data_IF_792548778632
#
_entry.id   IF_792548778632
#
_cell.length_a   1.000
_cell.length_b   1.000
_cell.length_c   1.000
_cell.angle_alpha   90.00
_cell.angle_beta   90.00
_cell.angle_gamma   90.00
#
_symmetry.space_group_name_H-M   'P 1'
#
loop_
_entity.id
_entity.type
_entity.pdbx_description
1 polymer ?
#
# COMPACT_ATOMS: atom_id res chain seq x y z
N UNK A 1 24.24 0.00 -16.98
CA UNK A 1 24.71 0.95 -17.27
C UNK A 1 23.26 2.15 -17.00
N UNK A 2 23.32 3.57 -16.87
CA UNK A 2 22.03 4.45 -16.92
C UNK A 2 21.76 4.11 -18.06
N UNK A 3 20.45 3.91 -18.37
CA UNK A 3 19.71 4.15 -19.90
C UNK A 3 19.19 5.35 -20.44
N UNK A 4 18.82 5.73 -21.52
CA UNK A 4 18.30 6.85 -22.18
C UNK A 4 17.26 6.85 -21.61
N UNK A 5 16.10 6.30 -21.66
CA UNK A 5 14.96 6.10 -20.67
C UNK A 5 14.45 6.05 -19.59
N UNK A 6 15.69 5.85 -18.44
CA UNK A 6 16.11 6.59 -17.17
C UNK A 6 16.08 7.67 -16.83
N UNK A 7 17.09 8.15 -17.66
CA UNK A 7 17.68 9.80 -17.87
C UNK A 7 16.61 10.30 -17.84
N UNK A 8 15.40 10.11 -19.05
CA UNK A 8 14.70 10.65 -19.74
C UNK A 8 12.96 10.67 -18.72
N UNK A 9 13.24 9.54 -17.88
CA UNK A 9 11.55 9.44 -16.90
C UNK A 9 11.91 10.60 -15.69
N UNK A 10 13.49 10.45 -15.30
CA UNK A 10 13.84 10.97 -13.67
C UNK A 10 13.17 12.42 -13.81
N UNK A 11 13.31 13.47 -14.33
CA UNK A 11 12.74 14.67 -14.53
C UNK A 11 11.23 14.87 -14.34
N UNK A 12 10.43 13.85 -14.75
CA UNK A 12 8.97 13.20 -14.80
C UNK A 12 8.84 12.84 -13.28
N UNK A 13 9.45 11.30 -12.87
CA UNK A 13 9.29 11.09 -12.01
C UNK A 13 9.58 12.36 -10.30
N UNK A 14 10.32 13.51 -10.87
CA UNK A 14 10.16 14.51 -9.99
C UNK A 14 9.26 15.54 -9.90
N UNK A 15 8.63 15.52 -10.87
CA UNK A 15 7.44 15.92 -11.15
C UNK A 15 6.18 15.63 -10.70
N UNK A 16 5.94 13.64 -10.57
CA UNK A 16 4.97 13.23 -10.43
C UNK A 16 5.14 13.80 -8.28
N UNK A 17 6.48 13.33 -7.82
CA UNK A 17 6.48 13.71 -6.44
C UNK A 17 6.36 14.71 -5.84
N UNK A 18 6.17 15.91 -6.73
CA UNK A 18 5.83 17.51 -6.65
C UNK A 18 4.21 17.55 -6.38
N UNK A 19 3.85 16.76 -7.41
CA UNK A 19 2.23 16.93 -7.57
C UNK A 19 1.62 16.04 -6.19
N UNK A 20 1.85 14.52 -5.75
CA UNK A 20 1.94 14.14 -4.73
C UNK A 20 1.85 14.88 -3.26
N UNK A 21 3.22 15.59 -3.27
CA UNK A 21 3.11 17.02 -2.23
C UNK A 21 2.11 18.00 -2.19
N UNK A 22 2.00 18.17 -3.31
CA UNK A 22 0.83 19.98 -3.34
C UNK A 22 -0.16 19.62 -3.14
N UNK A 23 -0.81 18.22 -3.58
CA UNK A 23 -2.31 17.81 -3.37
C UNK A 23 -2.65 17.97 -2.28
N UNK A 24 -1.69 16.99 -1.71
CA UNK A 24 -1.56 16.70 0.07
C UNK A 24 -1.77 17.96 0.77
N UNK A 25 -0.77 19.04 0.60
CA UNK A 25 -0.44 20.32 1.58
C UNK A 25 -1.89 20.98 1.02
N UNK A 26 -2.30 20.88 -0.10
CA UNK A 26 -3.39 21.58 -0.67
C UNK A 26 -4.82 21.05 0.33
N UNK A 27 -4.88 20.06 0.57
CA UNK A 27 -5.85 19.50 1.26
C UNK A 27 -5.41 19.62 2.88
N UNK A 28 -4.54 20.31 3.69
CA UNK A 28 -4.02 20.52 5.01
C UNK A 28 -3.58 19.55 5.43
N UNK A 29 -2.49 18.47 4.73
CA UNK A 29 -1.74 17.21 5.43
C UNK A 29 -0.25 17.93 5.73
N UNK A 30 -0.30 17.62 6.87
CA UNK A 30 1.35 17.87 7.08
C UNK A 30 2.44 16.50 6.61
N UNK A 31 3.30 16.89 5.84
CA UNK A 31 3.99 15.95 5.98
C UNK A 31 5.31 15.68 6.96
N UNK A 32 5.50 14.45 7.30
CA UNK A 32 6.05 13.94 8.47
C UNK A 32 7.21 13.09 8.12
N UNK A 33 8.21 13.05 8.91
CA UNK A 33 9.60 12.26 8.81
C UNK A 33 9.30 11.48 10.16
N UNK A 34 9.48 10.37 9.66
CA UNK A 34 9.40 8.77 10.84
C UNK A 34 10.71 8.07 10.29
N UNK A 35 11.57 7.56 11.64
CA UNK A 35 12.76 6.91 11.51
C UNK A 35 12.77 5.81 10.39
N UNK A 36 13.74 6.04 9.63
CA UNK A 36 13.92 5.01 9.01
C UNK A 36 14.08 3.67 9.62
N UNK A 37 15.03 3.78 10.47
CA UNK A 37 15.58 2.30 11.64
C UNK A 37 15.03 2.54 12.22
N UNK A 38 14.08 1.13 12.72
CA UNK A 38 13.41 0.92 13.80
C UNK A 38 13.83 -0.04 14.66
N UNK A 39 13.29 0.36 15.97
CA UNK A 39 14.18 -0.86 16.47
C UNK A 39 12.63 -2.06 16.68
N UNK A 40 11.75 -2.30 16.35
CA UNK A 40 10.24 -3.25 16.35
C UNK A 40 9.99 -2.58 14.90
N UNK A 41 9.68 -3.28 13.97
CA UNK A 41 8.78 -3.73 12.47
C UNK A 41 7.44 -4.44 13.29
N UNK A 42 6.28 -4.47 12.10
CA UNK A 42 5.26 -4.63 12.31
C UNK A 42 5.65 -6.02 11.90
N UNK A 43 5.09 -7.21 12.75
CA UNK A 43 4.39 -8.47 12.64
C UNK A 43 3.84 -8.92 11.39
N UNK A 44 3.82 -8.85 10.08
CA UNK A 44 2.86 -9.10 8.53
C UNK A 44 3.61 -10.09 8.08
N UNK A 45 2.56 -11.23 7.71
CA UNK A 45 2.91 -12.47 7.06
C UNK A 45 3.68 -11.25 5.71
N UNK A 46 4.82 -12.52 5.14
CA UNK A 46 5.26 -12.60 3.90
C UNK A 46 6.11 -10.72 4.08
N UNK A 47 6.09 -9.95 5.05
CA UNK A 47 7.08 -9.01 4.69
C UNK A 47 8.42 -8.76 5.44
N UNK A 48 9.37 -8.58 4.68
CA UNK A 48 10.67 -9.14 5.82
C UNK A 48 11.85 -7.60 5.80
N UNK A 49 11.65 -6.91 6.72
CA UNK A 49 12.13 -5.55 6.70
C UNK A 49 14.03 -6.05 6.96
N UNK A 50 14.63 -5.69 6.41
CA UNK A 50 16.13 -5.81 6.18
C UNK A 50 16.71 -5.20 7.87
N UNK A 51 17.16 -6.04 8.40
CA UNK A 51 18.41 -5.88 9.82
C UNK A 51 19.32 -4.89 9.40
N UNK A 52 19.55 -3.99 10.18
CA UNK A 52 20.52 -2.91 10.29
C UNK A 52 21.30 -2.98 11.66
N UNK A 53 22.14 -3.44 12.06
CA UNK A 53 22.77 -3.99 13.08
C UNK A 53 21.57 -4.61 14.21
N UNK A 54 21.39 -3.82 15.13
CA UNK A 54 20.44 -4.03 16.18
C UNK A 54 18.56 -3.80 16.39
N UNK A 55 18.96 -2.92 14.88
CA UNK A 55 17.68 -2.71 14.51
C UNK A 55 17.35 -2.75 13.25
N UNK A 56 16.03 -2.39 12.52
CA UNK A 56 15.47 -2.66 10.97
C UNK A 56 15.31 -1.58 10.30
N UNK A 57 15.51 -1.36 8.59
CA UNK A 57 14.79 -0.59 8.25
C UNK A 57 13.63 -0.75 7.79
N UNK A 58 12.95 0.13 7.87
CA UNK A 58 11.66 -0.04 8.24
C UNK A 58 10.66 -0.29 6.49
N UNK A 59 10.13 -1.37 6.44
CA UNK A 59 8.83 -2.15 5.78
C UNK A 59 7.70 -0.49 5.18
N UNK A 60 7.57 -0.32 6.20
CA UNK A 60 6.23 1.00 6.48
C UNK A 60 6.59 2.00 7.32
N UNK A 61 5.98 3.19 7.52
CA UNK A 61 5.88 4.09 8.41
C UNK A 61 4.84 4.15 9.61
N UNK A 62 3.97 3.18 9.05
CA UNK A 62 2.87 2.78 9.79
C UNK A 62 2.64 3.43 11.03
N UNK A 63 3.35 2.27 11.83
CA UNK A 63 3.32 1.94 13.47
C UNK A 63 3.62 3.39 14.02
N UNK A 64 4.93 4.40 13.66
CA UNK A 64 5.25 5.67 14.28
C UNK A 64 4.14 6.56 13.67
N UNK A 65 3.56 6.29 12.39
CA UNK A 65 2.62 7.40 11.79
C UNK A 65 1.18 7.51 12.70
N UNK A 66 0.95 6.41 13.02
CA UNK A 66 -0.13 6.14 13.92
C UNK A 66 0.17 6.73 15.72
N UNK A 67 1.31 6.38 15.79
CA UNK A 67 1.42 6.93 17.01
C UNK A 67 1.57 8.56 17.36
N UNK A 68 1.56 9.71 16.08
CA UNK A 68 1.74 10.74 15.92
C UNK A 68 -0.24 11.19 16.11
N UNK A 69 -0.86 10.16 15.33
CA UNK A 69 -2.22 10.39 15.14
C UNK A 69 -2.90 10.40 16.92
N UNK A 70 -2.31 9.28 17.54
CA UNK A 70 -2.31 9.21 18.80
C UNK A 70 -2.34 10.04 19.92
N UNK A 71 -1.05 11.10 19.50
CA UNK A 71 -0.91 12.41 19.73
C UNK A 71 -1.58 13.37 19.43
N UNK A 72 -2.61 13.38 18.48
CA UNK A 72 -3.60 14.10 18.00
C UNK A 72 -2.97 14.98 16.73
N UNK A 73 -2.44 14.52 15.90
CA UNK A 73 -2.39 15.18 14.61
C UNK A 73 -3.38 14.48 13.76
N UNK A 74 -4.29 15.08 13.17
CA UNK A 74 -5.32 14.60 12.13
C UNK A 74 -4.92 14.49 11.00
N UNK A 75 -4.21 15.28 10.10
CA UNK A 75 -4.17 14.80 8.71
C UNK A 75 -2.52 14.60 8.30
N UNK A 76 -1.79 13.90 8.18
CA UNK A 76 -0.29 13.43 7.79
C UNK A 76 0.20 12.86 6.77
N UNK A 77 1.06 12.73 6.25
CA UNK A 77 1.85 11.91 5.23
C UNK A 77 3.05 11.67 5.17
N UNK A 78 3.37 10.88 4.73
CA UNK A 78 5.42 10.20 4.54
C UNK A 78 5.64 10.20 3.17
N UNK A 79 6.66 10.64 2.91
CA UNK A 79 7.03 9.82 1.31
C UNK A 79 8.61 10.16 1.57
N UNK A 80 8.71 8.90 1.59
CA UNK A 80 9.95 8.77 1.58
C UNK A 80 10.63 6.93 1.11
N UNK A 81 11.57 6.32 1.53
CA UNK A 81 11.65 5.07 1.47
C UNK A 81 11.77 4.45 2.69
N UNK A 82 11.19 2.93 1.78
CA UNK A 82 10.65 1.43 2.15
C UNK A 82 11.86 0.51 1.71
N UNK A 83 11.93 -0.45 2.94
CA UNK A 83 12.71 -1.55 2.49
C UNK A 83 12.03 -3.14 2.66
N UNK A 84 12.19 -4.01 1.84
CA UNK A 84 11.61 -5.39 1.87
C UNK A 84 12.74 -6.20 1.33
N UNK A 85 13.35 -7.36 2.04
CA UNK A 85 13.94 -7.69 1.84
C UNK A 85 13.74 -9.24 0.59
N UNK A 86 14.87 -9.34 -0.32
CA UNK A 86 13.90 -10.43 -1.10
C UNK A 86 13.34 -9.95 -2.02
N UNK A 87 12.55 -9.03 -2.35
CA UNK A 87 11.50 -8.48 -3.14
C UNK A 87 12.05 -7.79 -4.40
N UNK A 88 12.84 -8.19 -5.52
CA UNK A 88 13.06 -7.78 -6.50
C UNK A 88 12.74 -8.37 -7.86
N UNK A 89 11.90 -7.80 -8.61
CA UNK A 89 11.19 -8.24 -9.90
C UNK A 89 11.15 -6.89 -10.77
N UNK A 90 10.31 -6.92 -11.75
CA UNK A 90 10.06 -6.27 -12.90
C UNK A 90 9.11 -4.75 -12.29
N UNK A 91 8.77 -5.41 -11.25
CA UNK A 91 7.76 -4.15 -10.21
C UNK A 91 7.95 -3.91 -9.06
N UNK A 92 8.65 -5.01 -8.75
CA UNK A 92 9.83 -4.88 -7.20
C UNK A 92 11.26 -4.29 -7.24
N UNK A 93 11.72 -3.71 -5.76
CA UNK A 93 12.09 -3.40 -5.36
C UNK A 93 12.68 -3.31 -4.13
N UNK A 94 14.07 -4.02 -3.60
CA UNK A 94 14.31 -3.79 -2.18
C UNK A 94 14.42 -3.02 -1.55
N UNK A 95 14.77 -1.91 -2.25
CA UNK A 95 14.30 -0.37 -1.57
C UNK A 95 13.33 0.41 -2.66
N UNK A 96 12.05 0.96 -2.05
CA UNK A 96 11.47 1.55 -2.89
C UNK A 96 10.57 2.94 -2.53
N UNK A 97 9.93 3.96 -2.81
CA UNK A 97 9.34 4.85 -2.60
C UNK A 97 8.40 4.94 -2.05
N UNK A 98 7.17 5.22 -0.69
CA UNK A 98 5.94 4.82 -0.41
C UNK A 98 5.45 6.09 0.13
N UNK A 99 4.44 6.20 -0.61
CA UNK A 99 3.65 7.72 -0.29
C UNK A 99 2.61 6.76 0.79
N UNK A 100 2.46 7.17 2.22
CA UNK A 100 1.76 6.86 3.45
C UNK A 100 0.99 7.65 3.22
N UNK A 101 -0.28 7.85 4.17
CA UNK A 101 -1.26 9.07 4.65
C UNK A 101 -2.17 8.52 5.25
N UNK A 102 -2.81 9.39 6.52
CA UNK A 102 -3.20 9.04 7.48
C UNK A 102 -4.56 10.76 7.89
N UNK A 103 -5.66 10.28 7.46
CA UNK A 103 -6.72 10.86 8.19
C UNK A 103 -7.62 10.65 9.60
N UNK A 104 -7.31 11.21 10.35
CA UNK A 104 -7.98 10.99 11.72
C UNK A 104 -9.37 11.85 11.06
N UNK A 105 -10.52 10.84 12.41
CA UNK A 105 -11.73 11.09 11.94
C UNK A 105 -12.47 10.89 10.85
N UNK A 106 -11.66 9.67 10.12
CA UNK A 106 -12.47 9.23 8.77
C UNK A 106 -12.54 8.17 8.47
N UNK A 107 -12.81 7.21 8.00
CA UNK A 107 -13.08 5.74 7.03
C UNK A 107 -12.16 5.80 6.28
N UNK A 108 -11.71 4.48 5.93
CA UNK A 108 -11.00 3.93 4.61
C UNK A 108 -11.71 4.92 3.14
N UNK A 109 -12.99 4.79 2.99
CA UNK A 109 -13.73 5.42 1.80
C UNK A 109 -13.14 6.99 1.61
N UNK A 110 -12.83 7.54 2.93
CA UNK A 110 -12.40 9.14 2.68
C UNK A 110 -10.75 8.71 2.14
N UNK A 111 -9.86 7.74 2.45
CA UNK A 111 -8.52 8.01 2.12
C UNK A 111 -8.59 7.28 0.42
N UNK A 112 -9.78 6.38 0.21
CA UNK A 112 -10.16 6.31 -1.06
C UNK A 112 -10.31 7.45 -1.80
N UNK A 113 -11.30 8.44 -1.90
CA UNK A 113 -11.07 9.30 -2.46
C UNK A 113 -9.75 10.56 -2.58
N UNK A 114 -9.11 10.48 -1.47
CA UNK A 114 -8.04 10.91 -1.31
C UNK A 114 -6.89 10.38 -2.69
N UNK A 115 -6.82 8.83 -2.68
CA UNK A 115 -6.26 8.14 -3.73
C UNK A 115 -6.66 8.78 -5.02
N UNK A 116 -8.03 8.81 -5.26
CA UNK A 116 -8.52 9.16 -6.45
C UNK A 116 -7.74 10.24 -7.07
N UNK A 117 -8.01 11.58 -5.82
CA UNK A 117 -7.51 12.86 -6.48
C UNK A 117 -6.07 12.76 -6.50
N UNK A 118 -5.07 11.91 -5.66
CA UNK A 118 -3.37 12.28 -5.60
C UNK A 118 -3.17 11.64 -7.26
N UNK A 119 -3.53 10.16 -7.74
CA UNK A 119 -3.88 10.09 -8.97
C UNK A 119 -4.04 10.91 -10.16
N UNK A 120 -5.39 11.35 -10.09
CA UNK A 120 -5.54 12.19 -10.96
C UNK A 120 -4.84 13.38 -10.79
N UNK A 121 -4.55 14.04 -10.47
CA UNK A 121 -4.05 15.24 -10.32
C UNK A 121 -2.41 14.87 -10.38
N UNK A 122 -1.84 13.79 -10.05
CA UNK A 122 0.16 13.66 -10.49
C UNK A 122 -0.39 13.69 -12.15
N UNK A 123 -1.49 12.76 -12.92
CA UNK A 123 -1.52 12.53 -14.30
C UNK A 123 -1.53 13.80 -14.89
N UNK A 124 -3.24 14.87 -14.68
CA UNK A 124 -2.69 16.34 -15.01
C UNK A 124 -1.60 17.24 -15.06
N UNK A 125 -0.72 16.56 -14.24
CA UNK A 125 0.67 17.94 -13.79
C UNK A 125 1.42 17.18 -15.30
N UNK A 126 1.33 15.99 -15.25
CA UNK A 126 2.38 15.24 -16.27
C UNK A 126 2.08 15.49 -17.43
N UNK A 127 1.06 15.75 -17.66
CA UNK A 127 0.40 15.99 -18.96
C UNK A 127 0.23 17.63 -19.33
N UNK A 128 0.21 18.57 -18.71
CA UNK A 128 -0.03 19.84 -18.60
C UNK A 128 -1.70 19.81 -18.91
N UNK A 129 -2.61 19.45 -17.99
CA UNK A 129 -3.78 19.41 -18.04
C UNK A 129 -4.77 18.49 -18.78
N UNK A 130 -3.91 17.41 -19.97
CA UNK A 130 -4.50 16.98 -20.85
C UNK A 130 -4.85 15.16 -20.09
N UNK A 131 -6.17 14.91 -20.30
CA UNK A 131 -6.73 13.72 -19.49
C UNK A 131 -7.36 12.25 -20.77
N UNK A 132 -6.24 12.86 -21.84
CA UNK A 132 -6.17 11.50 -22.65
C UNK A 132 -5.79 10.49 -21.84
N UNK A 133 -6.48 9.57 -21.92
CA UNK A 133 -6.30 8.10 -21.37
C UNK A 133 -4.08 7.86 -22.10
N UNK A 134 -3.77 6.93 -20.78
CA UNK A 134 -2.60 6.04 -20.44
C UNK A 134 -2.36 4.75 -21.22
N UNK A 135 -1.15 4.53 -21.77
CA UNK A 135 -1.11 3.40 -22.21
C UNK A 135 -0.16 2.38 -21.44
N UNK A 136 -0.57 1.54 -20.90
CA UNK A 136 0.29 0.88 -20.16
C UNK A 136 -0.05 -0.89 -20.06
N UNK A 137 1.48 -1.70 -20.68
CA UNK A 137 1.25 -2.91 -20.52
C UNK A 137 -0.03 -3.12 -21.67
N UNK A 138 0.26 -2.78 -22.75
CA UNK A 138 -0.75 -2.68 -24.08
C UNK A 138 -2.26 -2.65 -23.61
N UNK A 139 -2.71 -1.74 -22.86
CA UNK A 139 -4.05 -1.76 -22.97
C UNK A 139 -3.78 -0.16 -22.61
N UNK A 140 -5.30 0.51 -22.99
CA UNK A 140 -5.54 2.14 -22.57
C UNK A 140 -6.36 1.57 -21.47
N UNK A 141 -5.80 3.04 -20.56
CA UNK A 141 -5.92 3.06 -19.56
C UNK A 141 -6.28 4.75 -18.94
N UNK A 142 -8.05 4.30 -18.35
CA UNK A 142 -8.55 5.89 -18.35
C UNK A 142 -8.58 6.06 -16.74
N UNK A 143 -7.56 7.41 -16.75
CA UNK A 143 -7.71 7.48 -15.16
C UNK A 143 -8.70 8.04 -14.35
N UNK A 144 -9.69 8.85 -15.45
CA UNK A 144 -10.47 10.40 -15.37
C UNK A 144 -12.24 9.65 -15.10
N UNK A 145 -12.06 8.27 -15.81
CA UNK A 145 -13.77 8.30 -15.77
C UNK A 145 -14.16 7.70 -14.11
N UNK A 146 -15.05 6.83 -14.19
CA UNK A 146 -15.71 6.27 -13.17
C UNK A 146 -14.52 5.24 -12.64
N UNK A 147 -13.77 5.36 -11.42
CA UNK A 147 -13.31 3.69 -10.83
C UNK A 147 -13.82 2.70 -10.58
N UNK A 148 -13.96 1.80 -10.62
CA UNK A 148 -14.59 0.05 -10.79
C UNK A 148 -14.26 -0.30 -9.27
N UNK A 149 -15.38 0.07 -8.37
CA UNK A 149 -15.16 -0.98 -6.99
C UNK A 149 -15.62 -2.50 -7.09
N UNK A 150 -15.13 -3.49 -6.57
CA UNK A 150 -15.67 -4.81 -6.08
C UNK A 150 -15.17 -5.34 -5.40
N UNK A 151 -16.06 -5.50 -4.25
CA UNK A 151 -15.77 -6.78 -2.84
C UNK A 151 -15.37 -7.72 -3.41
N UNK A 152 -14.29 -7.92 -2.63
CA UNK A 152 -13.51 -8.76 -2.19
C UNK A 152 -14.25 -10.73 -2.47
N UNK A 153 -15.21 -10.27 -1.86
CA UNK A 153 -16.54 -11.49 -1.95
C UNK A 153 -17.34 -11.87 -3.06
N UNK A 154 -17.17 -10.48 -4.30
CA UNK A 154 -17.58 -10.97 -5.72
C UNK A 154 -17.08 -10.98 -6.75
N UNK A 155 -15.81 -10.68 -6.37
CA UNK A 155 -14.68 -11.11 -7.05
C UNK A 155 -14.27 -12.45 -6.80
N UNK A 156 -14.35 -13.35 -5.48
CA UNK A 156 -14.21 -14.45 -5.32
C UNK A 156 -15.26 -15.32 -6.42
N UNK A 157 -15.92 -15.41 -6.02
CA UNK A 157 -18.05 -15.58 -6.23
C UNK A 157 -17.80 -15.53 -7.81
N UNK A 158 -17.13 -14.32 -8.62
CA UNK A 158 -17.00 -14.19 -9.83
C UNK A 158 -16.31 -14.85 -10.61
N UNK A 159 -14.82 -15.27 -10.19
CA UNK A 159 -13.81 -15.30 -11.10
C UNK A 159 -13.21 -16.93 -10.33
N UNK A 160 -13.14 -17.19 -9.06
CA UNK A 160 -12.55 -18.49 -8.62
C UNK A 160 -13.88 -19.76 -8.11
N UNK A 161 -15.36 -18.68 -8.23
CA UNK A 161 -16.10 -19.75 -8.15
C UNK A 161 -16.67 -20.17 -6.34
N UNK A 162 -15.74 -19.33 -5.50
CA UNK A 162 -15.99 -19.42 -3.75
C UNK A 162 -16.11 -18.04 -3.07
N UNK A 163 -16.47 -18.15 -1.87
CA UNK A 163 -16.98 -17.14 -1.02
C UNK A 163 -16.03 -17.37 -0.13
N UNK A 164 -14.70 -16.26 -0.36
CA UNK A 164 -13.96 -16.39 0.77
C UNK A 164 -14.65 -16.14 2.20
N UNK A 165 -15.93 -14.90 2.50
CA UNK A 165 -16.53 -14.76 3.31
C UNK A 165 -17.37 -15.52 4.33
N UNK A 166 -18.04 -16.56 3.64
CA UNK A 166 -18.33 -17.86 4.09
C UNK A 166 -17.65 -19.15 4.73
N UNK A 167 -16.57 -19.13 3.92
CA UNK A 167 -15.82 -20.08 4.04
C UNK A 167 -14.25 -19.78 3.92
N UNK A 168 -13.30 -18.98 4.61
CA UNK A 168 -12.26 -19.19 4.92
C UNK A 168 -10.92 -19.74 5.00
N UNK A 169 -9.91 -20.24 3.94
CA UNK A 169 -9.26 -20.84 3.55
C UNK A 169 -7.35 -19.68 3.02
N UNK A 170 -6.79 -19.55 4.10
CA UNK A 170 -5.81 -18.62 3.56
C UNK A 170 -4.88 -19.41 2.86
N UNK A 171 -4.52 -20.30 2.04
CA UNK A 171 -3.50 -20.60 1.11
C UNK A 171 -4.43 -20.84 0.03
N UNK A 172 -5.49 -20.88 0.13
CA UNK A 172 -6.38 -20.94 -0.72
C UNK A 172 -6.50 -19.61 -1.65
N UNK A 173 -6.79 -18.26 -0.55
CA UNK A 173 -7.59 -17.51 -0.55
C UNK A 173 -5.88 -16.49 -1.21
N UNK A 174 -4.89 -16.30 -0.93
CA UNK A 174 -3.71 -15.93 -1.06
C UNK A 174 -3.30 -16.37 -2.57
N UNK A 175 -3.38 -18.21 -2.99
CA UNK A 175 -3.46 -18.51 -4.54
C UNK A 175 -4.38 -18.14 -5.06
N UNK A 176 -5.48 -18.16 -4.81
CA UNK A 176 -6.73 -17.23 -5.48
C UNK A 176 -6.63 -16.10 -6.22
N UNK A 177 -6.05 -15.43 -5.32
CA UNK A 177 -5.76 -13.99 -5.44
C UNK A 177 -4.86 -13.32 -6.54
N UNK A 178 -3.81 -14.24 -6.00
CA UNK A 178 -2.24 -13.86 -7.14
C UNK A 178 -2.78 -14.39 -8.35
N UNK A 179 -3.30 -15.99 -8.29
CA UNK A 179 -3.47 -16.31 -10.07
C UNK A 179 -4.65 -16.28 -10.77
N UNK A 180 -5.56 -15.95 -9.50
CA UNK A 180 -7.01 -15.73 -10.61
C UNK A 180 -7.63 -14.16 -10.42
N UNK A 181 -7.45 -13.74 -9.23
CA UNK A 181 -8.76 -12.56 -8.71
C UNK A 181 -7.59 -11.59 -9.59
N UNK A 182 -6.61 -11.16 -9.63
CA UNK A 182 -6.12 -10.27 -10.14
C UNK A 182 -5.47 -10.39 -11.13
N UNK A 183 -5.51 -11.24 -11.93
CA UNK A 183 -5.23 -11.09 -13.52
C UNK A 183 -6.48 -10.45 -14.27
N UNK A 184 -7.33 -10.99 -13.54
CA UNK A 184 -8.88 -11.10 -14.20
C UNK A 184 -9.81 -9.29 -13.83
N UNK A 185 -9.07 -8.66 -12.93
CA UNK A 185 -9.41 -7.58 -12.42
C UNK A 185 -9.28 -6.58 -14.25
N UNK A 186 -10.24 -5.80 -14.43
CA UNK A 186 -10.25 -4.59 -14.93
C UNK A 186 -9.26 -3.98 -15.26
N UNK A 187 -8.31 -3.66 -16.34
CA UNK A 187 -7.23 -3.13 -16.94
C UNK A 187 -7.01 -1.96 -17.39
N UNK A 188 -8.83 -1.47 -18.17
CA UNK A 188 -8.88 -0.50 -18.73
C UNK A 188 -9.07 1.05 -17.67
N UNK A 189 -9.82 0.71 -16.60
CA UNK A 189 -9.97 1.97 -15.63
C UNK A 189 -9.19 1.43 -14.16
N UNK A 190 -9.02 2.11 -13.20
CA UNK A 190 -8.64 1.76 -11.72
C UNK A 190 -9.85 0.71 -11.09
N UNK A 191 -8.82 0.07 -10.66
CA UNK A 191 -10.30 -0.82 -10.13
C UNK A 191 -9.32 -1.30 -8.27
N UNK A 192 -10.70 -1.17 -7.90
CA UNK A 192 -10.61 -1.01 -6.23
C UNK A 192 -11.55 -2.65 -5.86
N UNK A 193 -10.14 -3.08 -5.51
CA UNK A 193 -10.91 -4.46 -4.43
C UNK A 193 -11.57 -4.12 -3.12
N UNK A 194 -12.57 -3.80 -2.73
CA UNK A 194 -13.01 -3.39 -1.17
C UNK A 194 -13.48 -4.66 -0.18
N UNK A 195 -13.59 -4.20 0.87
CA UNK A 195 -14.29 -4.92 1.94
C UNK A 195 -13.38 -6.83 1.85
N UNK A 196 -12.79 -6.93 2.27
CA UNK A 196 -12.03 -7.87 2.33
C UNK A 196 -12.54 -8.83 3.96
N UNK A 197 -12.63 -10.02 3.35
CA UNK A 197 -12.93 -10.95 4.90
C UNK A 197 -12.12 -10.89 6.17
N UNK A 198 -13.00 -11.34 6.92
CA UNK A 198 -12.35 -10.60 8.00
C UNK A 198 -11.47 -11.13 8.81
N UNK A 199 -10.70 -12.20 8.17
CA UNK A 199 -9.50 -12.91 8.67
C UNK A 199 -8.46 -12.40 8.18
N UNK A 200 -8.59 -11.94 6.48
CA UNK A 200 -7.53 -11.19 5.88
C UNK A 200 -7.72 -9.71 5.91
N UNK A 201 -8.16 -9.27 7.41
CA UNK A 201 -8.33 -7.41 8.09
C UNK A 201 -6.27 -7.27 7.85
N UNK A 202 -5.64 -8.07 8.10
CA UNK A 202 -3.91 -7.28 8.37
C UNK A 202 -4.42 -6.63 9.61
N UNK A 203 -4.08 -5.16 9.44
CA UNK A 203 -4.28 -3.98 10.32
C UNK A 203 -5.26 -2.99 10.44
N UNK A 204 -6.29 -3.67 9.30
CA UNK A 204 -7.62 -2.63 9.70
C UNK A 204 -8.83 -3.47 10.44
N UNK A 205 -9.61 -2.31 10.91
CA UNK A 205 -10.74 -3.26 11.85
C UNK A 205 -11.66 -3.90 10.92
N UNK A 206 -12.73 -4.11 11.53
CA UNK A 206 -14.12 -4.84 10.96
C UNK A 206 -15.01 -3.79 10.86
N UNK A 207 -15.81 -4.09 10.05
CA UNK A 207 -17.07 -2.74 9.35
C UNK A 207 -17.60 -3.21 10.77
N UNK A 208 -18.19 -2.06 11.38
CA UNK A 208 -19.38 -2.06 12.12
C UNK A 208 -20.64 -2.99 11.67
N UNK A 209 -20.98 -2.55 10.36
CA UNK A 209 -22.04 -2.87 9.83
C UNK A 209 -21.96 -4.35 9.64
N UNK A 210 -21.31 -5.03 9.51
CA UNK A 210 -21.07 -6.75 9.23
C UNK A 210 -19.36 -6.53 9.54
N UNK A 211 -19.07 -7.58 10.47
CA UNK A 211 -17.96 -8.24 11.42
C UNK A 211 -17.63 -9.31 10.58
N UNK A 212 -17.94 -9.31 9.07
CA UNK A 212 -17.36 -10.91 8.95
C UNK A 212 -16.58 -10.20 7.41
N UNK A 213 -16.49 -9.02 7.43
CA UNK A 213 -15.40 -8.09 6.40
C UNK A 213 -14.93 -7.02 6.89
N UNK A 214 -13.62 -7.05 6.49
CA UNK A 214 -12.87 -5.69 6.97
C UNK A 214 -12.81 -4.25 6.35
N UNK A 215 -12.92 -3.13 6.66
CA UNK A 215 -12.41 -2.09 6.44
C UNK A 215 -11.24 -1.98 5.38
N UNK A 216 -11.40 -2.44 4.44
CA UNK A 216 -9.68 -2.68 3.75
C UNK A 216 -10.06 -1.96 2.22
N UNK A 217 -9.71 -1.61 1.28
CA UNK A 217 -9.24 -1.63 0.03
C UNK A 217 -7.70 -1.90 -0.59
N UNK A 218 -7.61 -2.63 -1.65
CA UNK A 218 -6.52 -2.30 -2.37
C UNK A 218 -7.16 -1.50 -3.95
N UNK A 219 -6.04 -0.77 -4.69
CA UNK A 219 -6.15 -0.28 -5.66
C UNK A 219 -5.19 -1.03 -6.92
N UNK A 220 -5.79 -1.12 -7.86
CA UNK A 220 -4.72 -1.69 -9.39
C UNK A 220 -5.08 -1.07 -10.54
N UNK A 221 -4.13 -0.44 -11.21
CA UNK A 221 -3.82 0.47 -12.33
C UNK A 221 -3.15 -0.41 -13.48
N UNK A 222 -4.38 -0.55 -14.52
CA UNK A 222 -3.68 -1.99 -15.28
C UNK A 222 -3.19 -3.08 -15.07
N UNK A 223 -3.85 -3.65 -14.04
CA UNK A 223 -3.57 -4.71 -13.44
C UNK A 223 -2.34 -4.62 -12.67
N UNK A 224 -1.82 -3.46 -11.75
CA UNK A 224 -0.18 -3.33 -11.55
C UNK A 224 -1.41 -3.08 -9.82
N UNK A 225 -1.22 -3.49 -8.62
CA UNK A 225 -1.21 -3.18 -7.39
C UNK A 225 -0.79 -2.13 -6.80
N UNK A 226 -1.42 -0.88 -7.00
CA UNK A 226 -0.22 0.72 -6.51
C UNK A 226 -0.74 1.19 -5.15
N UNK A 227 -2.10 0.69 -4.57
CA UNK A 227 -1.85 0.82 -2.99
C UNK A 227 -3.09 0.29 -2.10
N UNK A 228 -3.16 -0.23 -0.77
CA UNK A 228 -3.56 -0.71 0.26
C UNK A 228 -3.82 0.08 1.01
N UNK A 229 -5.15 -0.23 1.87
CA UNK A 229 -5.95 1.01 2.41
C UNK A 229 -6.59 0.80 3.65
N UNK A 230 -6.56 1.07 5.00
CA UNK A 230 -7.38 0.23 6.03
C UNK A 230 -8.30 1.32 6.68
N UNK A 231 -9.62 0.80 7.50
CA UNK A 231 -10.37 1.80 8.42
C UNK A 231 -9.36 1.36 9.48
N UNK A 232 -8.50 2.13 10.34
CA UNK A 232 -7.93 2.04 11.27
C UNK A 232 -7.79 0.80 12.59
N UNK A 233 -7.32 -0.22 12.57
CA UNK A 233 -7.68 -0.85 14.27
C UNK A 233 -7.10 -0.29 14.83
N UNK A 234 -7.98 0.56 16.07
CA UNK A 234 -7.60 1.12 17.13
C UNK A 234 -7.55 0.31 18.62
N UNK A 235 -8.46 -0.74 18.80
CA UNK A 235 -8.61 -1.43 19.57
C UNK A 235 -6.72 -1.84 20.05
N UNK A 236 -6.01 -1.85 21.07
CA UNK A 236 -4.85 -2.51 21.39
C UNK A 236 -4.79 -3.53 21.88
N UNK A 237 -5.78 -4.35 22.49
CA UNK A 237 -5.86 -5.97 22.69
C UNK A 237 -5.96 -6.81 21.34
N UNK A 238 -6.73 -6.58 20.66
CA UNK A 238 -7.10 -6.90 19.22
C UNK A 238 -5.78 -7.08 18.43
N UNK A 239 -4.90 -5.57 18.04
CA UNK A 239 -4.08 -5.63 17.64
C UNK A 239 -2.96 -6.24 18.04
N UNK A 240 -3.00 -6.09 19.57
CA UNK A 240 -1.76 -7.35 20.35
C UNK A 240 -2.04 -8.88 19.82
N UNK A 241 -2.91 -9.41 19.77
CA UNK A 241 -3.50 -10.34 19.31
C UNK A 241 -3.27 -11.04 17.96
N UNK A 242 -2.96 -9.93 16.69
CA UNK A 242 -3.04 -10.49 15.84
C UNK A 242 -1.36 -10.16 15.09
N UNK A 243 -0.91 -9.67 16.06
CA UNK A 243 0.61 -8.86 16.01
C UNK A 243 1.35 -10.37 16.56
N UNK A 244 0.79 -11.15 17.93
CA UNK A 244 0.94 -12.36 18.07
C UNK A 244 0.87 -13.53 17.62
N UNK A 245 -0.08 -13.49 16.86
CA UNK A 245 -0.18 -14.84 16.12
C UNK A 245 0.26 -14.59 14.70
N UNK A 246 0.75 -13.11 14.08
CA UNK A 246 1.50 -13.45 12.57
C UNK A 246 3.16 -13.85 13.11
N UNK A 247 3.38 -13.37 14.62
CA UNK A 247 5.44 -13.30 14.91
C UNK A 247 4.69 -14.96 15.63
N UNK A 248 3.65 -15.76 15.74
CA UNK A 248 3.88 -17.34 15.94
C UNK A 248 3.98 -17.37 14.53
N UNK A 249 3.51 -17.64 13.55
CA UNK A 249 3.01 -18.01 12.07
C UNK A 249 4.31 -17.93 11.41
N UNK A 250 5.27 -16.87 11.36
CA UNK A 250 6.63 -16.45 11.39
C UNK A 250 7.50 -17.57 11.80
N UNK A 251 7.58 -17.75 13.26
CA UNK A 251 8.28 -18.87 13.39
C UNK A 251 8.38 -20.07 13.44
N UNK A 252 6.68 -20.26 13.17
CA UNK A 252 6.69 -21.83 12.39
C UNK A 252 7.14 -22.10 11.04
N UNK A 253 7.17 -21.08 10.56
CA UNK A 253 7.99 -20.59 8.73
C UNK A 253 9.40 -20.77 8.89
N UNK A 254 10.17 -20.64 10.22
CA UNK A 254 11.56 -19.98 10.33
C UNK A 254 11.69 -18.95 9.72
N UNK A 255 10.78 -18.30 9.83
CA UNK A 255 11.18 -16.96 9.01
C UNK A 255 11.06 -15.83 10.11
N UNK A 256 11.91 -14.51 10.44
CA UNK A 256 12.40 -13.71 11.37
C UNK A 256 11.37 -12.79 11.91
N UNK A 257 11.40 -13.31 12.83
CA UNK A 257 9.89 -12.99 14.09
C UNK A 257 10.79 -11.80 14.71
N UNK A 258 9.73 -10.93 15.05
CA UNK A 258 10.23 -9.15 15.70
C UNK A 258 9.51 -9.22 17.08
N UNK A 259 10.21 -8.50 18.34
CA UNK A 259 9.18 -8.24 19.27
C UNK A 259 8.03 -7.29 19.02
N UNK A 260 7.47 -7.20 20.07
CA UNK A 260 6.22 -5.92 19.80
C UNK A 260 6.45 -4.84 19.85
N UNK A 261 6.32 -3.72 18.69
CA UNK A 261 6.56 -1.98 19.31
C UNK A 261 5.70 -1.79 20.46
N UNK A 262 5.54 -2.14 21.58
CA UNK A 262 4.67 -1.46 23.00
C UNK A 262 4.78 -0.24 23.00
N UNK A 263 5.47 0.62 22.23
CA UNK A 263 5.26 1.59 22.18
C UNK A 263 3.90 2.71 21.89
N UNK A 264 3.77 1.69 20.59
CA UNK A 264 3.16 1.92 19.90
C UNK A 264 1.59 1.59 20.02
N UNK A 265 1.44 -0.46 21.03
CA UNK A 265 0.48 -0.55 21.30
C UNK A 265 -0.28 0.22 22.67
N UNK A 266 0.77 0.87 23.56
CA UNK A 266 0.17 1.98 24.24
C UNK A 266 -0.59 3.17 23.99
N UNK A 267 -0.38 3.72 22.68
CA UNK A 267 -0.58 4.40 22.03
C UNK A 267 -2.13 4.58 21.41
N UNK A 268 -2.33 3.10 20.62
CA UNK A 268 -3.31 3.04 20.35
C UNK A 268 -4.63 3.43 21.26
N UNK A 269 -4.72 3.46 21.98
CA UNK A 269 -6.15 4.19 23.08
C UNK A 269 -6.48 5.51 23.05
N UNK A 270 -5.78 6.26 22.43
CA UNK A 270 -5.50 7.25 22.27
C UNK A 270 -5.90 8.30 20.85
N UNK A 271 -5.64 7.09 19.96
CA UNK A 271 -5.91 6.98 18.20
C UNK A 271 -7.61 7.42 18.22
N UNK A 272 -7.81 8.31 17.60
CA UNK A 272 -9.32 8.41 16.98
C UNK A 272 -9.80 7.69 15.90
N UNK A 273 -10.73 7.08 15.25
CA UNK A 273 -11.10 6.26 14.15
C UNK A 273 -10.92 7.17 13.24
N UNK A 274 -10.02 6.19 12.02
CA UNK A 274 -8.40 6.76 11.26
C UNK A 274 -9.00 5.90 9.83
N UNK A 275 -9.10 6.79 8.74
CA UNK A 275 -8.47 5.95 7.67
C UNK A 275 -7.19 6.07 7.37
N UNK A 276 -6.20 4.98 6.62
CA UNK A 276 -4.56 5.35 6.60
C UNK A 276 -4.85 4.48 4.68
N UNK A 277 -3.48 4.50 4.41
CA UNK A 277 -3.52 3.98 3.06
C UNK A 277 -1.99 4.48 2.67
N UNK A 278 -1.34 3.23 1.75
CA UNK A 278 -0.03 3.25 1.60
C UNK A 278 0.16 2.66 -0.08
N UNK A 279 1.06 3.55 -0.74
CA UNK A 279 0.79 3.73 -2.37
C UNK A 279 2.54 3.39 -2.39
N UNK A 280 2.48 2.43 -3.61
CA UNK A 280 4.18 2.51 -4.21
C UNK A 280 4.21 3.48 -4.72
N UNK A 281 5.32 4.55 -4.71
CA UNK A 281 5.67 5.95 -5.99
C UNK A 281 5.71 5.33 -7.59
N UNK A 282 6.80 4.09 -6.90
CA UNK A 282 7.49 3.93 -8.06
C UNK A 282 6.35 2.91 -9.07
N UNK A 283 5.59 2.06 -8.61
CA UNK A 283 4.70 1.69 -9.30
C UNK A 283 3.79 2.49 -10.40
N UNK A 284 3.55 3.70 -9.48
CA UNK A 284 2.83 4.78 -9.60
C UNK A 284 3.46 5.59 -11.03
N UNK A 285 4.63 6.19 -10.84
CA UNK A 285 5.53 6.20 -11.93
C UNK A 285 5.59 5.68 -13.08
N UNK A 286 5.41 4.10 -13.16
CA UNK A 286 5.72 3.41 -13.86
C UNK A 286 4.45 3.32 -14.92
N UNK A 287 3.21 3.64 -14.14
CA UNK A 287 1.99 3.51 -14.79
C UNK A 287 1.87 4.79 -15.90
N UNK A 288 2.23 6.21 -14.61
CA UNK A 288 1.85 7.27 -15.71
C UNK A 288 3.27 7.90 -16.49
N UNK A 289 4.22 7.18 -16.87
CA UNK A 289 5.11 7.42 -17.74
C UNK A 289 5.23 5.93 -18.53
N UNK A 290 4.13 5.12 -18.68
CA UNK A 290 3.85 4.08 -19.40
C UNK A 290 5.69 3.31 -19.45
N UNK A 291 5.78 3.12 -18.33
CA UNK A 291 6.93 2.06 -18.27
C UNK A 291 6.82 0.96 -17.88
N UNK A 292 7.08 -0.55 -18.37
CA UNK A 292 6.84 -1.74 -18.25
C UNK A 292 7.70 -2.36 -16.50
N UNK A 293 8.76 -1.50 -16.86
CA UNK A 293 10.00 -2.13 -15.81
C UNK A 293 9.69 -1.05 -14.60
N UNK A 294 10.35 -1.50 -13.57
CA UNK A 294 11.08 -0.49 -12.52
C UNK A 294 12.13 0.01 -12.67
N UNK A 295 13.04 -0.46 -13.32
CA UNK A 295 14.51 -0.07 -13.40
C UNK A 295 14.85 1.62 -14.68
N UNK A 296 13.34 1.34 -15.11
CA UNK A 296 13.37 2.75 -16.25
C UNK A 296 12.54 4.48 -15.21
N UNK A 297 12.22 3.50 -13.86
CA UNK A 297 12.00 4.99 -13.33
C UNK A 297 12.25 4.62 -11.58
N UNK A 298 13.41 3.59 -11.81
CA UNK A 298 13.93 3.77 -10.17
C UNK A 298 15.73 3.66 -10.75
N UNK A 299 16.40 4.57 -10.19
CA UNK A 299 18.26 4.46 -10.60
C UNK A 299 18.88 3.59 -9.36
N UNK A 300 19.92 2.74 -10.11
CA UNK A 300 20.72 2.12 -9.28
C UNK A 300 20.35 0.72 -8.49
N UNK A 301 18.91 0.28 -9.03
CA UNK A 301 18.60 -1.10 -8.37
C UNK A 301 19.97 -2.06 -8.69
N UNK A 302 19.92 -3.23 -7.45
CA UNK A 302 20.33 -4.26 -7.49
C UNK A 302 20.01 -5.25 -8.78
N UNK A 303 20.94 -5.98 -8.95
CA UNK A 303 20.59 -6.94 -10.68
C UNK A 303 19.56 -7.77 -9.49
N UNK A 304 18.88 -8.88 -10.81
CA UNK A 304 18.00 -10.04 -10.01
C UNK A 304 18.98 -10.88 -9.89
N UNK A 305 18.54 -11.64 -8.46
CA UNK A 305 19.05 -12.47 -7.64
C UNK A 305 20.28 -12.06 -6.72
N UNK A 306 20.29 -11.04 -7.17
CA UNK A 306 21.63 -10.16 -5.55
C UNK A 306 21.21 -10.04 -4.40
N UNK A 307 22.10 -10.47 -3.26
CA UNK A 307 21.19 -10.45 -2.14
C UNK A 307 22.18 -8.83 -2.01
N UNK A 308 20.75 -8.04 -1.48
CA UNK A 308 21.51 -7.19 -0.86
C UNK A 308 21.07 -7.03 0.34
#
# INVERSE_FOLDING_TARGET
>A
MISDTLLAALPLRAKILAALRSALDGQGFVEVETPVRIPAPANEPHIRPPASGNAFLRASPELQMKQLLAAGMEKIYSLGPCFREGERGDHHAPEFTMLEWYRAHAGYRAVLDDAKQLVQNAARILRNGDESVFRFRGVELDLFGEWIEIPVREAFRRYAGWDPVEAFDPDRFDLDMALVIEPSLPRNRPCVLIDYPAPAASLSRLSPADSSIAERWELYLGGLELANAFGELTDPAEQRARFQRARQEKIALGEPAFDLDEAFLSALPNMPPSGGAAMGVDRLCMVLLELDDIENVRPFLPPIGSLW
#
